data_IF_138385630305
#
_entry.id   IF_138385630305
#
_cell.length_a   1.000
_cell.length_b   1.000
_cell.length_c   1.000
_cell.angle_alpha   90.00
_cell.angle_beta   90.00
_cell.angle_gamma   90.00
#
_symmetry.space_group_name_H-M   'P 1'
#
loop_
_entity.id
_entity.type
_entity.pdbx_description
1 polymer ?
#
# COMPACT_ATOMS: atom_id res chain seq x y z
N UNK A 1 18.74 58.87 -27.08
CA UNK A 1 18.87 57.71 -28.03
C UNK A 1 20.46 56.88 -27.05
N UNK A 2 19.97 55.02 -26.57
CA UNK A 2 18.60 54.71 -26.78
C UNK A 2 18.87 53.33 -25.62
N UNK A 3 17.50 52.57 -25.21
CA UNK A 3 17.65 51.86 -24.69
C UNK A 3 18.31 50.54 -25.41
N UNK A 4 19.06 49.56 -24.33
CA UNK A 4 19.87 48.61 -24.91
C UNK A 4 19.69 47.46 -23.92
N UNK A 5 18.33 47.23 -23.91
CA UNK A 5 17.50 45.67 -22.98
C UNK A 5 18.20 44.72 -23.94
N UNK A 6 19.33 44.18 -23.97
CA UNK A 6 19.91 42.73 -24.15
C UNK A 6 18.92 41.76 -23.90
N UNK A 7 17.94 41.45 -24.17
CA UNK A 7 17.31 40.18 -24.16
C UNK A 7 17.66 38.99 -23.24
N UNK A 8 16.79 38.66 -22.31
CA UNK A 8 16.84 37.69 -21.33
C UNK A 8 16.68 36.61 -22.57
N UNK A 9 18.22 36.01 -22.66
CA UNK A 9 18.07 34.46 -22.81
C UNK A 9 17.32 33.68 -22.30
N UNK A 10 16.39 33.28 -22.91
CA UNK A 10 14.98 32.07 -22.22
C UNK A 10 15.26 31.20 -22.17
N UNK A 11 15.89 30.15 -21.36
CA UNK A 11 15.89 29.14 -21.04
C UNK A 11 14.81 28.33 -20.78
N UNK A 12 14.38 28.41 -22.20
CA UNK A 12 12.75 27.24 -22.37
C UNK A 12 13.44 25.99 -21.97
N UNK A 13 13.12 25.73 -20.58
CA UNK A 13 13.51 24.11 -20.59
C UNK A 13 12.17 23.52 -21.14
N UNK A 14 12.08 23.35 -21.83
CA UNK A 14 11.42 22.23 -22.45
C UNK A 14 11.34 21.45 -21.59
N UNK A 15 10.28 20.95 -20.74
CA UNK A 15 9.31 20.09 -20.07
C UNK A 15 9.15 19.11 -20.51
N UNK A 16 10.07 18.15 -21.20
CA UNK A 16 9.84 16.81 -21.61
C UNK A 16 9.27 16.20 -20.55
N UNK A 17 8.31 15.54 -20.63
CA UNK A 17 7.26 14.29 -20.04
C UNK A 17 8.49 13.51 -19.76
N UNK A 18 8.88 13.02 -18.28
CA UNK A 18 9.77 12.05 -17.82
C UNK A 18 9.19 10.94 -18.59
N UNK A 19 9.81 10.14 -19.52
CA UNK A 19 9.44 8.65 -19.98
C UNK A 19 8.59 7.51 -18.61
N UNK A 20 7.62 7.70 -18.92
CA UNK A 20 7.29 6.46 -18.02
C UNK A 20 7.87 5.88 -17.25
N UNK A 21 8.04 6.04 -15.89
CA UNK A 21 9.14 4.64 -15.41
C UNK A 21 8.98 3.08 -16.02
N UNK A 22 9.66 2.66 -16.43
CA UNK A 22 9.86 1.05 -16.90
C UNK A 22 9.44 0.03 -16.13
N UNK A 23 9.18 0.53 -14.85
CA UNK A 23 9.24 -0.46 -13.92
C UNK A 23 7.81 -0.51 -13.54
N UNK A 24 7.22 -1.75 -12.91
CA UNK A 24 5.93 -1.68 -12.54
C UNK A 24 6.02 -0.82 -11.15
N UNK A 25 5.11 0.01 -10.91
CA UNK A 25 5.69 1.09 -9.35
C UNK A 25 5.21 0.40 -8.17
N UNK A 26 6.13 0.61 -7.47
CA UNK A 26 6.14 -0.38 -6.18
C UNK A 26 4.73 0.28 -5.67
N UNK A 27 4.22 1.95 -5.64
CA UNK A 27 2.83 1.81 -5.73
C UNK A 27 1.78 1.17 -5.86
N UNK A 28 1.63 0.08 -7.01
CA UNK A 28 0.69 -0.48 -7.26
C UNK A 28 0.18 -1.65 -6.21
N UNK A 29 1.67 -2.27 -5.95
CA UNK A 29 1.49 -3.39 -5.06
C UNK A 29 1.56 -2.82 -3.55
N UNK A 30 2.11 -1.89 -3.05
CA UNK A 30 2.02 -1.28 -1.97
C UNK A 30 0.21 -0.79 -1.73
N UNK A 31 -0.64 -0.21 -2.38
CA UNK A 31 -2.21 0.01 -2.44
C UNK A 31 -2.92 -0.99 -2.47
N UNK A 32 -2.14 -2.27 -3.46
CA UNK A 32 -3.28 -3.63 -3.14
C UNK A 32 -2.97 -4.28 -1.86
N UNK A 33 -2.01 -4.06 -0.93
CA UNK A 33 -1.39 -4.72 0.06
C UNK A 33 -2.38 -3.58 1.40
N UNK A 34 -2.34 -2.64 1.04
CA UNK A 34 -3.47 -1.63 1.56
C UNK A 34 -4.89 -1.64 1.70
N UNK A 35 -4.92 -2.20 0.41
CA UNK A 35 -6.47 -2.46 0.92
C UNK A 35 -6.75 -3.83 0.61
N UNK A 36 -6.18 -5.01 0.48
CA UNK A 36 -6.36 -6.06 1.05
C UNK A 36 -6.53 -6.20 2.81
N UNK A 37 -5.63 -5.14 3.36
CA UNK A 37 -4.93 -5.27 4.79
C UNK A 37 -6.97 -4.64 5.20
N UNK A 38 -7.13 -3.51 4.65
CA UNK A 38 -8.73 -3.26 4.40
C UNK A 38 -9.82 -4.31 4.93
N UNK A 39 -9.71 -4.91 3.51
CA UNK A 39 -11.06 -6.28 3.15
C UNK A 39 -10.72 -7.01 4.81
N UNK A 40 -9.51 -7.29 5.00
CA UNK A 40 -8.94 -8.46 6.31
C UNK A 40 -9.87 -8.02 7.45
N UNK A 41 -9.44 -6.44 7.67
CA UNK A 41 -9.79 -5.66 8.84
C UNK A 41 -11.48 -6.00 8.58
N UNK A 42 -12.30 -5.94 7.38
CA UNK A 42 -13.96 -5.65 7.37
C UNK A 42 -14.21 -7.35 7.81
N UNK A 43 -13.47 -8.48 7.16
CA UNK A 43 -13.49 -9.37 7.37
C UNK A 43 -13.27 -9.95 8.74
N UNK A 44 -12.29 -9.69 9.42
CA UNK A 44 -12.48 -9.86 11.01
C UNK A 44 -13.88 -9.12 11.53
N UNK A 45 -14.16 -8.16 11.84
CA UNK A 45 -15.34 -7.55 12.55
C UNK A 45 -16.70 -8.56 12.00
N UNK A 46 -16.12 -8.92 10.65
CA UNK A 46 -17.68 -10.06 10.51
C UNK A 46 -17.77 -11.28 11.05
N UNK A 47 -16.26 -11.83 11.20
CA UNK A 47 -16.29 -12.71 12.03
C UNK A 47 -15.79 -13.10 13.23
N UNK A 48 -16.04 -12.14 14.31
CA UNK A 48 -15.77 -11.71 15.87
C UNK A 48 -17.53 -11.46 15.74
N UNK A 49 -18.14 -10.95 15.12
CA UNK A 49 -19.70 -10.84 15.30
C UNK A 49 -20.25 -12.26 15.01
N UNK A 50 -19.82 -12.80 14.09
CA UNK A 50 -20.53 -14.54 13.88
C UNK A 50 -19.79 -15.06 15.04
N UNK A 51 -18.90 -15.25 15.77
CA UNK A 51 -18.57 -15.75 17.37
C UNK A 51 -20.04 -15.05 18.23
N UNK A 52 -19.94 -14.06 18.28
CA UNK A 52 -21.22 -13.56 19.40
C UNK A 52 -22.41 -13.98 19.07
N UNK A 53 -22.99 -14.38 17.28
CA UNK A 53 -24.06 -14.87 17.64
C UNK A 53 -23.91 -16.27 17.85
N UNK A 54 -22.97 -17.39 18.02
CA UNK A 54 -23.16 -18.65 18.09
C UNK A 54 -23.58 -19.03 19.18
N UNK A 55 -23.97 -20.18 19.65
CA UNK A 55 -24.07 -21.21 20.38
C UNK A 55 -22.30 -21.03 21.38
N UNK A 56 -22.33 -20.62 22.58
CA UNK A 56 -21.27 -21.00 23.12
C UNK A 56 -20.45 -22.24 22.92
N UNK A 57 -19.29 -22.75 22.32
CA UNK A 57 -18.76 -24.23 22.66
C UNK A 57 -19.49 -25.07 21.31
N UNK A 58 -20.01 -24.40 20.53
CA UNK A 58 -20.95 -25.22 19.62
C UNK A 58 -19.41 -25.38 18.58
N UNK A 59 -19.86 -26.38 17.22
CA UNK A 59 -18.42 -26.41 16.32
C UNK A 59 -18.30 -25.05 15.39
N UNK A 60 -19.49 -24.89 14.93
CA UNK A 60 -19.53 -23.42 14.16
C UNK A 60 -18.88 -22.31 15.17
N UNK A 61 -19.02 -22.28 16.51
CA UNK A 61 -18.16 -20.79 17.14
C UNK A 61 -16.67 -21.05 17.15
N UNK A 62 -16.21 -22.75 17.57
CA UNK A 62 -15.25 -22.60 17.29
C UNK A 62 -14.24 -22.84 15.68
N UNK A 63 -15.11 -23.27 14.84
CA UNK A 63 -14.43 -23.02 13.16
C UNK A 63 -14.38 -21.29 13.38
N UNK A 64 -15.62 -20.33 13.59
CA UNK A 64 -15.32 -18.92 13.77
C UNK A 64 -14.57 -18.22 14.15
N UNK A 65 -13.96 -19.08 15.38
CA UNK A 65 -13.10 -18.75 16.39
C UNK A 65 -11.68 -18.81 15.35
N UNK A 66 -11.38 -19.85 14.93
CA UNK A 66 -10.23 -20.15 14.39
C UNK A 66 -10.57 -19.24 13.22
N UNK A 67 -11.38 -18.70 11.97
CA UNK A 67 -11.04 -18.19 11.06
C UNK A 67 -10.93 -16.55 11.81
N UNK A 68 -11.45 -16.58 12.81
CA UNK A 68 -10.47 -15.24 13.66
C UNK A 68 -9.07 -14.93 13.69
N UNK A 69 -8.36 -15.82 14.39
CA UNK A 69 -6.95 -16.60 14.30
C UNK A 69 -6.77 -16.09 13.18
N UNK A 70 -6.72 -17.00 12.14
CA UNK A 70 -5.80 -17.49 11.17
C UNK A 70 -6.00 -15.98 10.17
N UNK A 71 -7.22 -15.39 10.16
CA UNK A 71 -7.08 -13.47 9.73
C UNK A 71 -6.69 -12.45 10.58
N UNK A 72 -6.36 -12.58 11.60
CA UNK A 72 -5.08 -11.92 12.50
C UNK A 72 -4.04 -12.39 11.83
N UNK A 73 -3.23 -13.20 11.86
CA UNK A 73 -1.98 -13.92 11.32
C UNK A 73 -2.14 -13.47 9.57
N UNK A 74 -2.95 -13.20 8.99
CA UNK A 74 -3.36 -12.34 7.52
C UNK A 74 -3.10 -11.17 7.61
N UNK A 75 -3.59 -10.49 8.81
CA UNK A 75 -3.35 -8.91 8.93
C UNK A 75 -1.85 -8.74 9.01
N UNK A 76 -0.97 -9.68 10.19
CA UNK A 76 0.26 -8.78 10.61
C UNK A 76 0.98 -9.58 9.27
N UNK A 77 1.19 -10.90 8.71
CA UNK A 77 1.39 -10.91 7.15
C UNK A 77 1.68 -9.52 6.45
N UNK A 78 0.01 -8.96 6.21
CA UNK A 78 0.00 -7.51 5.27
C UNK A 78 0.68 -6.27 5.60
N UNK A 79 0.97 -6.59 7.41
CA UNK A 79 1.57 -5.11 7.96
C UNK A 79 3.12 -5.17 7.86
N UNK A 80 3.54 -7.14 8.00
CA UNK A 80 4.68 -7.23 7.77
C UNK A 80 5.48 -7.12 6.21
N UNK A 81 4.10 -6.88 5.11
CA UNK A 81 4.35 -7.08 3.61
C UNK A 81 5.19 -5.48 3.46
N UNK A 82 3.79 -4.67 3.94
CA UNK A 82 3.61 -3.06 3.69
C UNK A 82 4.87 -3.04 4.47
N UNK A 83 5.67 -3.22 5.73
CA UNK A 83 7.15 -2.30 5.78
C UNK A 83 8.13 -2.81 4.38
N UNK A 84 8.17 -4.06 4.16
CA UNK A 84 8.62 -4.64 3.39
C UNK A 84 8.97 -3.86 1.95
N UNK A 85 7.92 -3.12 1.59
CA UNK A 85 7.50 -2.69 0.01
C UNK A 85 7.75 -1.18 0.33
N UNK A 86 7.79 -0.41 1.80
CA UNK A 86 8.33 0.96 2.20
C UNK A 86 9.94 0.87 2.22
N UNK A 87 10.36 -0.11 2.73
CA UNK A 87 12.24 -0.46 3.00
C UNK A 87 12.43 0.32 1.50
N UNK A 88 13.35 1.16 1.08
CA UNK A 88 13.46 1.91 0.35
C UNK A 88 14.72 0.95 -0.28
N UNK A 89 14.26 1.00 -1.58
CA UNK A 89 15.49 0.78 -2.78
C UNK A 89 15.91 2.07 -2.95
N UNK A 90 16.64 2.52 -1.83
CA UNK A 90 17.82 3.79 -1.49
C UNK A 90 19.17 3.02 -1.83
N UNK A 91 19.40 1.86 -2.01
CA UNK A 91 20.62 1.19 -1.77
C UNK A 91 21.18 1.31 -3.47
N UNK A 92 20.04 1.67 -4.07
CA UNK A 92 20.67 1.26 -5.55
C UNK A 92 21.11 2.94 -6.67
N UNK A 93 21.30 3.73 -5.97
CA UNK A 93 22.02 5.26 -6.59
C UNK A 93 22.91 6.02 -5.89
N UNK A 94 24.31 5.34 -5.65
CA UNK A 94 25.21 5.49 -5.55
C UNK A 94 26.68 4.65 -6.08
N UNK A 95 26.96 4.86 -7.09
CA UNK A 95 28.22 4.15 -7.63
C UNK A 95 27.97 4.95 -9.38
#
# INVERSE_FOLDING_TARGET
>A
MAASSKQREQCHVEDRPDPPPSNPSPHHLEDTLIQAAEYVRCALIVAHQSVLALHPHSLGATLALTAVHEMETVRALLDSALTQVQVPVQAQTHH
#
